data_IF_541330609620
#
_entry.id   IF_541330609620
#
_cell.length_a   1.000
_cell.length_b   1.000
_cell.length_c   1.000
_cell.angle_alpha   90.00
_cell.angle_beta   90.00
_cell.angle_gamma   90.00
#
_symmetry.space_group_name_H-M   'P 1'
#
loop_
_entity.id
_entity.type
_entity.pdbx_description
1 polymer ?
#
# COMPACT_ATOMS: atom_id res chain seq x y z
N UNK A 1 -4.67 -13.96 8.73
CA UNK A 1 -4.78 -14.84 7.44
C UNK A 1 -6.51 -14.35 7.40
N UNK A 2 -6.93 -13.74 6.40
CA UNK A 2 -8.44 -12.96 6.13
C UNK A 2 -9.33 -14.49 6.21
N UNK A 3 -9.82 -14.88 7.16
CA UNK A 3 -11.04 -15.65 7.41
C UNK A 3 -12.29 -15.27 6.99
N UNK A 4 -13.10 -15.29 6.48
CA UNK A 4 -14.36 -15.18 5.99
C UNK A 4 -15.35 -16.45 6.48
N UNK A 5 -15.95 -16.03 7.87
CA UNK A 5 -16.41 -16.90 8.41
C UNK A 5 -18.05 -16.96 7.60
N UNK A 6 -18.17 -17.88 6.48
CA UNK A 6 -19.73 -17.87 6.26
C UNK A 6 -20.40 -19.03 7.00
N UNK A 7 -21.47 -18.60 8.27
CA UNK A 7 -21.94 -19.80 9.28
C UNK A 7 -23.19 -19.96 7.62
N UNK A 8 -23.29 -20.97 7.49
CA UNK A 8 -24.35 -21.75 6.54
C UNK A 8 -25.57 -22.14 7.03
N UNK A 9 -25.41 -22.70 8.70
CA UNK A 9 -26.45 -23.50 9.20
C UNK A 9 -26.05 -23.00 10.27
N UNK A 10 -27.00 -23.50 11.79
CA UNK A 10 -26.65 -23.30 13.56
C UNK A 10 -25.37 -23.98 13.41
N UNK A 11 -25.62 -24.89 12.63
CA UNK A 11 -24.42 -26.50 13.24
C UNK A 11 -23.40 -26.24 11.76
N UNK A 12 -22.73 -25.40 11.32
CA UNK A 12 -22.26 -25.96 10.05
C UNK A 12 -21.31 -24.59 9.42
N UNK A 13 -20.72 -23.96 10.07
CA UNK A 13 -19.16 -23.17 9.36
C UNK A 13 -18.40 -23.67 8.19
N UNK A 14 -18.10 -22.94 7.40
CA UNK A 14 -17.52 -22.83 6.18
C UNK A 14 -16.43 -21.79 5.89
N UNK A 15 -15.09 -21.94 6.31
CA UNK A 15 -14.11 -21.79 6.11
C UNK A 15 -13.13 -21.50 5.05
N UNK A 16 -13.99 -19.76 4.14
CA UNK A 16 -12.72 -19.52 2.64
C UNK A 16 -11.97 -19.39 3.54
N UNK A 17 -10.47 -19.73 3.04
CA UNK A 17 -9.13 -19.41 2.97
C UNK A 17 -8.97 -18.52 1.87
N UNK A 18 -8.54 -17.33 1.86
CA UNK A 18 -8.06 -16.51 0.97
C UNK A 18 -6.52 -16.50 1.28
N UNK A 19 -5.74 -16.01 0.33
CA UNK A 19 -4.13 -15.53 0.75
C UNK A 19 -4.70 -14.18 0.86
N UNK A 20 -4.70 -13.36 1.76
CA UNK A 20 -4.68 -12.26 2.14
C UNK A 20 -6.31 -11.56 2.66
N UNK A 21 -6.19 -10.24 2.87
CA UNK A 21 -7.46 -10.26 2.84
C UNK A 21 -8.42 -9.55 1.85
N UNK A 22 -9.81 -9.59 2.10
CA UNK A 22 -11.01 -9.19 0.33
C UNK A 22 -10.65 -8.08 -0.26
N UNK A 23 -9.83 -7.24 0.68
CA UNK A 23 -10.36 -5.72 0.42
C UNK A 23 -8.77 -5.09 -0.29
N UNK A 24 -7.86 -6.28 0.31
CA UNK A 24 -5.95 -6.51 -0.59
C UNK A 24 -6.40 -6.69 -1.88
N UNK A 25 -7.29 -7.91 -2.18
CA UNK A 25 -7.86 -8.20 -3.86
C UNK A 25 -8.71 -7.18 -4.76
N UNK A 26 -9.53 -6.89 -3.83
CA UNK A 26 -10.29 -5.43 -4.81
C UNK A 26 -9.30 -4.31 -5.02
N UNK A 27 -8.52 -3.82 -3.94
CA UNK A 27 -7.35 -2.56 -4.86
C UNK A 27 -6.31 -2.98 -5.46
N UNK A 28 -6.12 -4.44 -5.06
CA UNK A 28 -5.01 -4.94 -6.41
C UNK A 28 -6.01 -4.84 -8.15
N UNK A 29 -7.04 -5.26 -8.09
CA UNK A 29 -8.07 -5.32 -9.25
C UNK A 29 -8.15 -3.83 -9.78
N UNK A 30 -8.25 -3.48 -8.89
CA UNK A 30 -8.80 -1.68 -8.86
C UNK A 30 -7.40 -1.29 -9.84
N UNK A 31 -6.47 -1.13 -9.19
CA UNK A 31 -4.70 -0.96 -10.03
C UNK A 31 -4.92 -1.75 -11.14
N UNK A 32 -4.68 -2.51 -11.46
CA UNK A 32 -4.90 -3.27 -12.62
C UNK A 32 -5.11 -2.46 -13.68
N UNK A 33 -7.11 -2.64 -13.41
CA UNK A 33 -8.08 -2.42 -14.21
C UNK A 33 -7.86 -0.93 -14.51
N UNK A 34 -7.06 0.22 -14.02
CA UNK A 34 -7.22 1.50 -13.60
C UNK A 34 -5.82 1.63 -14.90
N UNK A 35 -4.91 0.97 -14.95
CA UNK A 35 -3.91 1.22 -15.43
C UNK A 35 -4.20 0.10 -16.73
N UNK A 36 -4.59 -0.86 -16.97
CA UNK A 36 -5.31 -1.23 -18.36
C UNK A 36 -6.21 -0.53 -19.31
N UNK A 37 -7.29 0.63 -18.23
CA UNK A 37 -8.30 1.22 -18.91
C UNK A 37 -7.64 2.65 -19.67
N UNK A 38 -6.18 3.27 -18.63
CA UNK A 38 -5.32 3.87 -19.33
C UNK A 38 -4.52 3.62 -20.34
N UNK A 39 -3.81 2.79 -20.54
CA UNK A 39 -3.09 1.94 -21.49
C UNK A 39 -4.19 1.93 -22.72
N UNK A 40 -5.16 0.92 -22.59
CA UNK A 40 -6.51 1.19 -23.87
C UNK A 40 -6.51 2.77 -24.42
N UNK A 41 -7.44 3.53 -23.52
CA UNK A 41 -7.43 5.14 -23.68
C UNK A 41 -6.28 5.42 -24.84
N UNK A 42 -5.36 5.05 -24.25
CA UNK A 42 -4.06 6.07 -24.91
C UNK A 42 -3.74 5.36 -26.36
N UNK A 43 -3.74 4.43 -26.03
CA UNK A 43 -4.04 2.96 -27.32
C UNK A 43 -4.82 3.46 -28.14
N UNK A 44 -5.78 3.52 -28.05
CA UNK A 44 -7.07 3.97 -29.14
C UNK A 44 -6.82 5.53 -29.57
N UNK A 45 -6.25 6.30 -29.03
CA UNK A 45 -6.35 7.74 -28.93
C UNK A 45 -5.30 7.65 -30.23
N UNK A 46 -3.75 7.26 -29.36
CA UNK A 46 -2.26 7.57 -30.60
C UNK A 46 -2.21 6.26 -31.33
N UNK A 47 -2.58 5.31 -31.31
CA UNK A 47 -2.00 4.31 -31.97
C UNK A 47 -0.73 3.74 -31.27
N UNK A 48 -0.39 4.88 -30.35
CA UNK A 48 1.39 4.13 -29.98
C UNK A 48 1.43 3.30 -28.47
N UNK A 49 1.97 2.19 -28.99
CA UNK A 49 2.02 1.12 -27.95
C UNK A 49 3.04 0.86 -26.93
N UNK A 50 4.21 2.27 -27.21
CA UNK A 50 4.92 2.14 -26.76
C UNK A 50 5.16 3.07 -25.07
N UNK A 51 3.96 4.32 -25.70
CA UNK A 51 3.12 5.56 -24.93
C UNK A 51 1.75 4.50 -23.66
N UNK A 52 1.46 3.63 -24.81
CA UNK A 52 0.25 3.27 -23.98
C UNK A 52 0.34 2.24 -23.17
N UNK A 53 1.71 1.26 -23.18
CA UNK A 53 2.36 0.76 -22.31
C UNK A 53 2.67 1.37 -20.86
N UNK A 54 3.45 2.90 -21.02
CA UNK A 54 4.46 3.43 -20.30
C UNK A 54 3.15 3.79 -19.32
N UNK A 55 2.56 4.40 -20.15
CA UNK A 55 1.42 4.78 -18.66
C UNK A 55 0.55 4.04 -18.40
N UNK A 56 0.18 2.80 -18.88
CA UNK A 56 -0.92 2.09 -18.01
C UNK A 56 0.11 1.55 -17.14
N UNK A 57 1.21 1.39 -17.18
CA UNK A 57 2.32 0.73 -15.86
C UNK A 57 2.58 1.46 -15.23
N UNK A 58 2.64 2.90 -15.17
CA UNK A 58 2.94 3.94 -14.36
C UNK A 58 1.70 4.31 -13.34
N UNK A 59 0.26 3.93 -14.25
CA UNK A 59 -0.80 4.28 -13.67
C UNK A 59 -1.34 2.93 -12.74
N UNK A 60 -0.74 1.54 -12.89
CA UNK A 60 -0.57 0.71 -12.16
C UNK A 60 0.00 0.70 -11.04
N UNK A 61 1.16 0.83 -11.20
CA UNK A 61 2.29 1.13 -10.07
C UNK A 61 1.97 2.49 -9.42
N UNK A 62 1.33 3.32 -9.67
CA UNK A 62 0.91 4.85 -9.09
C UNK A 62 -0.22 4.11 -8.35
N UNK A 63 -1.19 3.52 -8.27
CA UNK A 63 -2.32 3.70 -7.27
C UNK A 63 -1.97 2.28 -6.85
N UNK A 64 -1.29 1.25 -6.92
CA UNK A 64 -0.81 -0.06 -5.97
C UNK A 64 0.56 0.82 -4.52
N UNK A 65 1.09 1.72 -5.27
CA UNK A 65 1.96 2.29 -4.48
C UNK A 65 1.46 3.42 -3.63
N UNK A 66 0.62 3.84 -3.52
CA UNK A 66 -0.43 4.83 -2.60
C UNK A 66 -0.69 4.03 -2.22
N UNK A 67 -1.25 2.91 -2.30
CA UNK A 67 -1.81 1.99 -1.29
C UNK A 67 -1.25 1.48 -0.30
N UNK A 68 0.04 1.09 -0.76
CA UNK A 68 0.88 0.45 0.05
C UNK A 68 1.48 1.53 1.21
N UNK A 69 1.82 2.78 0.54
CA UNK A 69 2.26 3.48 1.35
C UNK A 69 0.95 4.18 2.50
N UNK A 70 0.03 4.37 2.24
CA UNK A 70 -0.99 4.51 3.27
C UNK A 70 -0.80 3.18 4.45
N UNK A 71 -0.29 1.77 3.96
CA UNK A 71 -0.33 0.91 4.84
C UNK A 71 0.73 1.08 5.20
N UNK A 72 1.82 1.17 4.69
CA UNK A 72 3.12 0.91 5.74
C UNK A 72 2.70 2.34 6.31
N UNK A 73 2.48 3.75 6.52
CA UNK A 73 1.94 4.36 7.15
C UNK A 73 0.95 4.16 8.31
N UNK A 74 0.13 3.25 8.50
CA UNK A 74 -1.00 3.05 9.37
C UNK A 74 0.14 1.92 9.80
N UNK A 75 0.81 0.90 9.50
CA UNK A 75 1.81 0.07 9.96
C UNK A 75 2.42 0.69 11.31
N UNK A 76 3.40 2.16 10.37
CA UNK A 76 4.34 2.76 11.77
C UNK A 76 3.45 3.15 12.72
N UNK A 77 2.36 3.64 12.55
CA UNK A 77 1.68 4.37 13.71
C UNK A 77 1.21 3.16 14.43
N UNK A 78 1.31 1.92 14.51
CA UNK A 78 0.90 0.98 15.54
C UNK A 78 2.52 0.35 15.76
N UNK A 79 3.49 0.80 16.07
CA UNK A 79 5.07 0.35 15.87
C UNK A 79 5.39 0.00 17.25
N UNK A 80 5.43 -1.20 17.90
CA UNK A 80 5.41 -1.45 19.22
C UNK A 80 7.02 -1.34 19.74
N UNK A 81 6.80 -0.35 21.32
CA UNK A 81 7.81 -0.04 22.02
C UNK A 81 8.33 -1.25 22.34
N UNK A 82 10.09 -1.15 21.85
CA UNK A 82 11.07 -2.24 21.80
C UNK A 82 11.27 -2.58 23.67
N UNK A 83 10.24 -2.41 24.76
CA UNK A 83 10.56 -3.28 26.08
C UNK A 83 10.90 -4.40 26.43
N UNK A 84 10.22 -5.11 25.22
CA UNK A 84 10.25 -6.92 26.25
C UNK A 84 10.06 -7.57 24.84
N UNK A 85 10.62 -9.21 24.43
CA UNK A 85 10.76 -9.94 24.10
C UNK A 85 9.69 -10.49 23.06
N UNK A 86 8.66 -10.34 23.25
CA UNK A 86 7.32 -10.52 22.87
C UNK A 86 7.10 -9.04 21.80
N UNK A 87 7.37 -8.05 22.14
CA UNK A 87 7.48 -6.58 21.42
C UNK A 87 8.67 -6.63 20.23
N UNK A 88 10.01 -7.03 20.21
CA UNK A 88 10.76 -7.61 19.54
C UNK A 88 10.33 -8.51 18.36
N UNK A 89 9.68 -9.38 18.88
CA UNK A 89 8.83 -10.74 17.76
C UNK A 89 7.82 -9.79 16.70
N UNK A 90 7.17 -9.35 17.94
CA UNK A 90 6.46 -8.15 17.36
C UNK A 90 6.41 -7.51 16.09
N UNK A 91 7.89 -6.58 16.24
CA UNK A 91 8.77 -5.12 15.15
C UNK A 91 9.20 -6.00 14.34
N UNK A 92 9.86 -7.84 14.37
CA UNK A 92 10.37 -8.54 13.36
C UNK A 92 9.60 -8.86 12.13
N UNK A 93 8.07 -9.16 13.05
CA UNK A 93 6.56 -9.49 11.80
C UNK A 93 6.34 -8.39 11.19
N UNK A 94 6.82 -6.76 11.60
CA UNK A 94 5.97 -6.01 11.12
C UNK A 94 7.45 -5.41 10.06
N UNK A 95 8.51 -5.45 10.68
CA UNK A 95 9.45 -4.92 9.04
C UNK A 95 9.64 -6.24 8.46
N UNK A 96 9.09 -7.72 8.73
CA UNK A 96 9.19 -8.55 7.49
C UNK A 96 7.96 -8.23 6.65
N UNK A 97 6.71 -7.77 7.06
CA UNK A 97 5.66 -7.28 6.20
C UNK A 97 5.59 -6.60 5.25
N UNK A 98 6.45 -5.23 6.03
CA UNK A 98 7.06 -3.64 5.07
C UNK A 98 8.20 -4.53 3.79
N UNK A 99 8.84 -5.39 4.18
CA UNK A 99 9.87 -5.85 3.56
C UNK A 99 9.45 -6.49 2.31
N UNK A 100 8.80 -7.78 2.85
CA UNK A 100 7.78 -8.15 1.58
C UNK A 100 6.95 -6.95 0.49
N UNK A 101 5.83 -6.25 1.50
CA UNK A 101 6.09 -4.73 0.20
C UNK A 101 6.41 -4.24 -0.48
N UNK A 102 8.20 -3.95 -0.22
CA UNK A 102 8.78 -2.93 -0.68
C UNK A 102 9.25 -3.96 -1.66
N UNK A 103 9.68 -5.26 -1.32
CA UNK A 103 10.19 -6.44 -2.61
C UNK A 103 8.49 -6.23 -3.69
N UNK A 104 7.52 -6.74 -3.60
CA UNK A 104 6.65 -6.35 -3.92
C UNK A 104 6.07 -5.61 -5.09
N UNK A 105 6.65 -4.19 -4.48
CA UNK A 105 6.40 -2.96 -5.32
C UNK A 105 8.11 -2.98 -6.33
N UNK A 106 8.82 -3.49 -5.57
CA UNK A 106 10.26 -3.30 -6.37
C UNK A 106 10.28 -4.39 -7.67
N UNK A 107 9.51 -5.66 -7.55
CA UNK A 107 9.65 -6.36 -8.75
C UNK A 107 8.13 -6.25 -9.45
N UNK A 108 6.82 -5.41 -8.98
CA UNK A 108 6.52 -4.49 -10.12
C UNK A 108 6.58 -3.93 -10.66
N UNK A 109 8.11 -2.87 -10.42
CA UNK A 109 8.96 -1.85 -11.26
C UNK A 109 9.81 -2.45 -12.26
N UNK A 110 10.04 -3.58 -11.77
CA UNK A 110 11.29 -4.47 -12.76
C UNK A 110 10.92 -5.24 -13.63
N UNK A 111 9.13 -5.74 -13.78
CA UNK A 111 8.73 -6.22 -14.50
C UNK A 111 8.05 -5.21 -15.57
N UNK A 112 7.64 -4.00 -15.02
CA UNK A 112 6.75 -3.08 -16.27
C UNK A 112 8.45 -2.79 -16.95
N UNK A 113 9.81 -2.21 -16.53
CA UNK A 113 10.83 -2.54 -17.14
C UNK A 113 11.15 -3.16 -18.44
N UNK A 114 10.68 -4.38 -17.99
CA UNK A 114 11.21 -5.45 -18.59
C UNK A 114 10.01 -5.51 -20.18
N UNK A 115 8.83 -4.69 -19.47
CA UNK A 115 7.66 -5.16 -20.68
C UNK A 115 7.96 -4.28 -21.69
N UNK A 116 8.36 -2.76 -21.09
CA UNK A 116 8.76 -1.98 -22.16
C UNK A 116 9.55 -1.98 -22.65
N UNK A 117 10.87 -2.62 -22.60
CA UNK A 117 12.10 -2.99 -23.02
C UNK A 117 12.14 -3.82 -24.27
N UNK A 118 10.99 -5.13 -24.27
CA UNK A 118 10.39 -5.44 -25.10
C UNK A 118 9.57 -5.13 -26.45
N UNK A 119 9.21 -3.47 -26.31
CA UNK A 119 8.89 -2.97 -27.50
C UNK A 119 9.66 -2.89 -28.36
N UNK A 120 9.20 -2.90 -29.46
CA UNK A 120 9.56 -1.65 -30.34
C UNK A 120 9.97 -0.39 -30.31
N UNK A 121 11.05 0.41 -30.42
CA UNK A 121 11.02 1.70 -29.87
C UNK A 121 12.79 1.96 -30.53
N UNK A 122 12.41 3.18 -30.66
CA UNK A 122 13.91 3.92 -30.62
C UNK A 122 14.45 4.98 -30.68
N UNK A 123 15.38 5.05 -29.96
CA UNK A 123 16.22 6.65 -29.39
C UNK A 123 15.86 6.51 -27.99
N UNK A 124 17.41 7.34 -27.20
CA UNK A 124 18.03 7.12 -25.89
C UNK A 124 16.80 7.38 -25.02
N UNK A 125 16.11 8.74 -25.06
CA UNK A 125 14.90 8.62 -24.35
C UNK A 125 13.90 7.41 -23.59
N UNK A 126 13.74 6.52 -24.95
CA UNK A 126 12.94 5.56 -24.85
C UNK A 126 14.06 4.26 -24.68
N UNK A 127 14.96 3.97 -25.12
CA UNK A 127 15.57 2.98 -23.94
C UNK A 127 16.11 2.96 -22.18
N UNK A 128 16.41 4.42 -22.64
CA UNK A 128 16.87 4.18 -21.07
C UNK A 128 16.08 4.94 -19.54
N UNK A 129 15.03 5.88 -20.22
CA UNK A 129 13.95 7.04 -19.64
C UNK A 129 13.10 5.83 -19.00
N UNK A 130 12.32 5.81 -20.20
CA UNK A 130 11.11 5.26 -20.38
C UNK A 130 10.33 3.82 -19.58
N UNK A 131 11.28 2.81 -19.55
CA UNK A 131 11.24 1.89 -18.43
C UNK A 131 11.81 2.06 -17.20
N UNK A 132 12.30 3.27 -17.02
CA UNK A 132 12.09 3.87 -15.45
C UNK A 132 11.12 4.32 -14.98
N UNK A 133 10.70 5.08 -15.64
CA UNK A 133 9.01 5.70 -15.37
C UNK A 133 8.00 5.01 -14.45
N UNK A 134 7.91 3.85 -14.94
CA UNK A 134 6.70 3.62 -13.79
C UNK A 134 7.07 3.67 -12.44
N UNK A 135 8.52 2.67 -12.40
CA UNK A 135 8.35 2.61 -11.23
C UNK A 135 8.68 3.87 -9.97
N UNK A 136 9.69 4.82 -10.55
CA UNK A 136 9.69 6.20 -10.17
C UNK A 136 8.04 6.95 -9.41
N UNK A 137 7.33 6.35 -10.76
CA UNK A 137 5.88 6.91 -10.41
C UNK A 137 5.10 6.35 -9.55
N UNK A 138 5.36 5.06 -9.26
CA UNK A 138 4.94 4.15 -8.13
C UNK A 138 5.61 4.52 -6.85
N UNK A 139 7.24 4.79 -6.81
CA UNK A 139 8.10 5.28 -5.72
C UNK A 139 7.08 6.52 -5.11
N UNK A 140 6.74 7.28 -6.18
CA UNK A 140 6.69 8.55 -5.54
C UNK A 140 4.97 8.82 -5.12
N UNK A 141 4.14 8.28 -5.41
CA UNK A 141 3.13 7.54 -5.13
C UNK A 141 2.78 7.23 -3.77
N UNK A 142 3.58 6.12 -3.25
CA UNK A 142 4.06 5.31 -2.23
C UNK A 142 3.86 6.49 -1.33
N UNK A 143 5.13 7.58 -1.42
CA UNK A 143 5.55 8.42 -0.51
C UNK A 143 4.49 9.30 -0.64
N UNK A 144 3.33 9.84 -1.18
CA UNK A 144 2.56 10.79 -1.50
C UNK A 144 1.23 9.86 -0.56
N UNK A 145 0.77 8.76 -0.51
CA UNK A 145 0.11 7.52 -0.15
C UNK A 145 1.13 7.50 1.66
N UNK A 146 2.14 7.59 2.14
CA UNK A 146 2.48 7.77 3.21
C UNK A 146 2.18 9.12 3.95
N UNK A 147 2.80 10.48 3.50
CA UNK A 147 2.44 11.48 3.62
C UNK A 147 0.44 11.92 3.81
N UNK A 148 -0.33 11.58 2.92
CA UNK A 148 -1.45 11.30 2.74
C UNK A 148 -2.24 10.77 4.56
N UNK A 149 -2.02 9.82 4.77
CA UNK A 149 -2.23 9.38 5.96
C UNK A 149 -2.07 10.07 6.86
N UNK A 150 -1.12 10.66 7.11
CA UNK A 150 0.43 11.15 8.34
C UNK A 150 -1.02 12.28 8.52
N UNK A 151 -1.24 12.87 7.24
CA UNK A 151 -1.78 14.35 7.17
C UNK A 151 -3.62 13.86 7.78
N UNK A 152 -4.07 13.00 7.29
CA UNK A 152 -5.47 12.43 8.21
C UNK A 152 -5.47 12.23 9.84
N UNK A 153 -4.24 12.14 9.78
CA UNK A 153 -3.82 11.75 11.57
C UNK A 153 -3.85 12.79 12.59
N UNK A 154 -2.78 14.10 11.92
CA UNK A 154 -2.43 15.16 12.08
C UNK A 154 -4.25 16.05 12.84
N UNK A 155 -5.09 16.29 11.72
CA UNK A 155 -6.42 16.87 11.89
C UNK A 155 -7.44 16.08 12.97
N UNK A 156 -7.10 15.35 13.21
CA UNK A 156 -7.91 14.47 14.08
C UNK A 156 -7.47 14.61 15.38
N UNK A 157 -6.25 15.15 16.03
CA UNK A 157 -6.12 15.91 17.67
C UNK A 157 -6.33 17.09 18.21
N UNK A 158 -7.25 18.05 17.30
CA UNK A 158 -7.59 18.89 18.28
C UNK A 158 -8.81 18.86 19.51
N UNK A 159 -8.68 17.87 20.49
CA UNK A 159 -9.16 17.91 21.47
C UNK A 159 -8.49 18.17 22.67
N UNK A 160 -8.70 19.09 23.47
CA UNK A 160 -7.92 19.31 24.93
C UNK A 160 -7.83 18.16 25.71
N UNK A 161 -6.84 18.50 26.06
CA UNK A 161 -6.22 17.34 26.75
C UNK A 161 -6.70 16.99 27.92
N UNK A 162 -7.54 16.36 28.74
CA UNK A 162 -8.35 16.00 30.04
C UNK A 162 -6.85 16.59 30.91
N UNK A 163 -7.33 17.66 31.70
CA UNK A 163 -5.96 17.59 32.76
C UNK A 163 -5.68 16.08 33.64
N UNK A 164 -4.86 15.61 33.98
CA UNK A 164 -4.73 14.96 35.10
C UNK A 164 -5.27 15.19 36.03
N UNK A 165 -6.33 14.12 36.26
CA UNK A 165 -7.14 14.77 37.81
C UNK A 165 -6.27 14.39 39.01
N UNK A 166 -6.29 15.35 39.93
CA UNK A 166 -5.29 15.43 40.97
C UNK A 166 -5.65 14.07 42.17
N UNK A 167 -4.86 13.17 42.44
CA UNK A 167 -5.91 12.23 43.66
C UNK A 167 -6.14 13.25 44.54
N UNK A 168 -7.51 12.45 45.18
CA UNK A 168 -8.12 13.33 46.21
C UNK A 168 -7.31 12.87 47.86
N UNK A 169 -6.89 14.08 48.80
CA UNK A 169 -5.83 13.34 49.67
C UNK A 169 -7.16 12.40 50.61
N UNK A 170 -6.19 10.84 51.39
CA UNK A 170 -6.96 10.51 52.43
C UNK A 170 -7.76 11.42 53.30
N UNK A 171 -8.54 11.39 53.87
CA UNK A 171 -8.92 12.15 55.36
C UNK A 171 -7.77 11.06 56.26
N UNK A 172 -7.13 11.64 57.03
CA UNK A 172 -6.48 11.14 57.95
C UNK A 172 -7.46 11.49 59.57
N UNK A 173 -7.73 10.25 59.74
CA UNK A 173 -9.03 9.91 61.35
C UNK A 173 -8.32 10.34 62.86
N UNK A 174 -8.67 11.00 62.81
CA UNK A 174 -8.48 11.60 64.58
C UNK A 174 -9.88 11.13 64.96
#
# INVERSE_FOLDING_TARGET
MGRIVKQLSETTTKYYWYPGEKQEWIRAVVAVSSGAGAAALLMMLTRNSLAAVVVGCSVTLAVSGFNFGRRDAKALAGWPKLSDKAARRAAVAHSGRAAWRASAHGVGGAVAAIVVLNLTHSGWVADWLLPVVPAVVGALAHQTGMVWEQLASTVATTGPAAAPATPAAKPTAD
#
